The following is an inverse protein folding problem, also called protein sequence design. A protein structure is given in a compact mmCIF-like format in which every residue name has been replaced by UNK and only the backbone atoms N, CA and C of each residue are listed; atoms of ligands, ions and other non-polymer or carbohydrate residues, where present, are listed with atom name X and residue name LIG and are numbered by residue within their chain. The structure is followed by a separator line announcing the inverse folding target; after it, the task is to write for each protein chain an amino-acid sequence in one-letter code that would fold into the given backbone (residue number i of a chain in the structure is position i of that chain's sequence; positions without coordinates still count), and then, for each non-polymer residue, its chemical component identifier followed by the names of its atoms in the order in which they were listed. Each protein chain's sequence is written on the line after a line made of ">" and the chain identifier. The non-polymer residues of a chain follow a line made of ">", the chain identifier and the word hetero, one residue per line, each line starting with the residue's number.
data_IF_814247769989
#
_entry.id   IF_814247769989
#
_cell.length_a   1.000
_cell.length_b   1.000
_cell.length_c   1.000
_cell.angle_alpha   90.00
_cell.angle_beta   90.00
_cell.angle_gamma   90.00
#
_symmetry.space_group_name_H-M   'P 1'
#
loop_
_entity.id
_entity.type
_entity.pdbx_description
1 polymer ?
#
# COMPACT_ATOMS: atom_id res chain seq x y z
N UNK A 1 -12.20 42.27 -31.96
CA UNK A 1 -11.09 41.89 -32.09
C UNK A 1 -11.05 40.55 -30.90
N UNK A 2 -10.82 39.29 -31.49
CA UNK A 2 -9.82 38.51 -32.18
C UNK A 2 -8.65 38.04 -31.30
N UNK A 3 -8.26 37.19 -30.49
CA UNK A 3 -8.19 35.49 -30.73
C UNK A 3 -9.14 34.78 -29.73
N UNK A 4 -8.92 33.51 -29.65
CA UNK A 4 -9.07 32.52 -30.77
C UNK A 4 -8.05 31.53 -30.93
N UNK A 5 -7.72 30.59 -29.54
CA UNK A 5 -7.24 29.52 -29.84
C UNK A 5 -7.73 28.79 -28.56
N UNK A 6 -8.28 26.94 -29.05
CA UNK A 6 -7.92 26.19 -30.32
C UNK A 6 -7.14 25.20 -29.62
N UNK A 7 -7.60 24.43 -29.57
CA UNK A 7 -7.28 22.81 -29.02
C UNK A 7 -8.05 22.15 -27.51
N UNK A 8 -9.28 21.91 -28.28
CA UNK A 8 -9.28 20.16 -28.65
C UNK A 8 -8.26 19.46 -27.85
N UNK A 9 -9.33 18.61 -27.16
CA UNK A 9 -9.23 17.25 -26.37
C UNK A 9 -8.16 16.98 -25.65
N UNK A 10 -8.61 17.02 -24.12
CA UNK A 10 -7.48 15.98 -23.33
C UNK A 10 -8.88 15.04 -22.65
N UNK A 11 -9.44 13.79 -23.77
CA UNK A 11 -10.11 12.55 -23.39
C UNK A 11 -8.50 11.50 -23.25
N UNK A 12 -7.72 11.67 -22.07
CA UNK A 12 -6.89 10.55 -21.60
C UNK A 12 -7.04 10.41 -20.47
N UNK A 13 -8.59 9.44 -20.25
CA UNK A 13 -8.86 8.50 -19.30
C UNK A 13 -9.14 7.22 -19.61
N UNK A 14 -8.01 6.41 -19.56
CA UNK A 14 -8.25 4.86 -19.99
C UNK A 14 -7.00 4.78 -20.56
N UNK A 15 -6.11 3.96 -20.34
CA UNK A 15 -5.10 2.26 -21.50
C UNK A 15 -3.77 2.87 -21.86
N UNK A 16 -3.03 2.37 -20.84
CA UNK A 16 -1.85 2.56 -20.65
C UNK A 16 -1.05 1.77 -19.76
N UNK A 17 -1.61 0.66 -19.10
CA UNK A 17 -0.93 -0.59 -18.58
C UNK A 17 -0.59 -2.26 -19.56
N UNK A 18 -0.03 -2.25 -20.75
CA UNK A 18 0.61 -2.76 -21.61
C UNK A 18 2.25 -2.29 -21.63
N UNK A 19 3.07 -3.16 -20.66
CA UNK A 19 4.26 -3.29 -20.82
C UNK A 19 4.53 -4.66 -22.15
N UNK A 20 4.76 -4.31 -23.34
CA UNK A 20 5.46 -4.99 -24.33
C UNK A 20 6.10 -6.12 -24.08
N UNK A 21 5.73 -7.20 -24.14
CA UNK A 21 6.75 -8.63 -23.99
C UNK A 21 8.26 -8.07 -24.62
N UNK A 22 8.91 -8.03 -23.16
CA UNK A 22 11.06 -8.31 -23.37
C UNK A 22 11.03 -6.19 -23.16
N UNK A 23 9.65 -6.01 -22.44
CA UNK A 23 10.31 -4.40 -22.01
C UNK A 23 10.23 -4.21 -20.38
N UNK A 24 11.27 -3.71 -19.95
CA UNK A 24 11.27 -2.93 -18.95
C UNK A 24 9.86 -1.93 -18.45
N UNK A 25 9.35 -1.72 -17.60
CA UNK A 25 8.46 -0.40 -17.09
C UNK A 25 9.30 -0.18 -15.67
N UNK A 26 9.21 0.97 -15.16
CA UNK A 26 9.29 1.85 -14.31
C UNK A 26 8.00 1.89 -13.73
N UNK A 27 7.91 1.59 -12.68
CA UNK A 27 6.24 1.66 -11.82
C UNK A 27 6.62 1.89 -10.22
N UNK A 28 6.48 3.42 -10.31
CA UNK A 28 6.26 4.22 -8.90
C UNK A 28 4.86 3.05 -8.34
N UNK A 29 5.15 2.37 -7.22
CA UNK A 29 3.81 1.44 -6.30
C UNK A 29 4.05 2.31 -4.86
N UNK A 30 3.13 2.83 -4.14
CA UNK A 30 3.32 2.81 -2.85
C UNK A 30 2.74 1.57 -1.98
N UNK A 31 3.94 1.43 -1.29
CA UNK A 31 4.37 -0.15 -0.45
C UNK A 31 4.48 0.53 1.10
N UNK A 32 4.07 -0.36 1.67
CA UNK A 32 4.10 -0.55 3.17
C UNK A 32 4.79 -1.68 3.79
N UNK A 33 5.81 -1.15 4.74
CA UNK A 33 6.67 -2.34 6.04
C UNK A 33 5.40 -3.49 6.15
N UNK A 34 5.11 -4.71 5.99
CA UNK A 34 4.51 -5.21 7.01
C UNK A 34 4.87 -5.83 8.63
N UNK A 35 6.45 -5.63 8.65
CA UNK A 35 6.96 -6.63 9.49
C UNK A 35 7.25 -4.43 10.34
N UNK A 36 7.32 -4.90 11.85
CA UNK A 36 8.20 -3.86 12.39
C UNK A 36 9.23 -4.00 12.77
N UNK A 37 10.51 -3.13 12.25
CA UNK A 37 11.51 -3.27 12.93
C UNK A 37 12.57 -3.64 12.03
N UNK A 38 12.53 -3.98 10.77
CA UNK A 38 13.24 -4.83 10.35
C UNK A 38 13.82 -3.27 9.31
N UNK A 39 15.39 -3.73 8.66
CA UNK A 39 16.08 -2.23 8.19
C UNK A 39 15.25 -1.99 6.89
N UNK A 40 15.67 -1.04 6.90
CA UNK A 40 15.07 0.13 5.27
C UNK A 40 15.41 -0.99 4.44
N UNK A 41 14.46 -1.12 3.22
CA UNK A 41 14.91 -1.59 2.21
C UNK A 41 16.12 -0.92 1.13
N UNK A 42 17.01 -1.62 0.74
CA UNK A 42 18.26 -1.35 -0.04
C UNK A 42 17.90 -2.01 -1.21
N UNK A 43 18.68 -1.65 -2.04
CA UNK A 43 18.81 -1.78 -3.62
C UNK A 43 19.76 -3.73 -3.64
N UNK A 44 20.49 -3.49 -2.55
CA UNK A 44 21.51 -4.85 -2.73
C UNK A 44 20.88 -5.66 -2.11
N UNK A 45 19.46 -5.49 -1.77
CA UNK A 45 19.19 -7.26 -0.95
C UNK A 45 17.78 -7.66 -2.00
N UNK A 46 18.33 -8.95 -2.22
CA UNK A 46 17.40 -9.37 -3.65
C UNK A 46 16.20 -9.46 -2.69
N UNK A 47 15.15 -9.06 -3.35
CA UNK A 47 13.32 -8.98 -3.55
C UNK A 47 12.63 -9.74 -4.51
N UNK A 48 11.86 -10.25 -4.26
CA UNK A 48 10.72 -11.07 -4.74
C UNK A 48 9.71 -10.71 -4.74
N UNK A 49 8.66 -10.61 -5.70
CA UNK A 49 6.81 -10.19 -5.35
C UNK A 49 6.16 -11.45 -4.96
N UNK A 50 5.67 -11.61 -3.67
CA UNK A 50 4.87 -12.74 -3.63
C UNK A 50 3.51 -12.53 -2.92
N UNK A 51 2.88 -13.09 -3.52
CA UNK A 51 1.00 -13.24 -3.33
C UNK A 51 0.81 -12.51 -1.61
N UNK A 52 0.09 -11.71 -1.29
CA UNK A 52 -0.23 -11.40 -0.02
C UNK A 52 -0.43 -12.84 1.09
N UNK A 53 -1.20 -13.60 0.37
CA UNK A 53 -1.92 -15.28 1.32
C UNK A 53 -0.51 -15.67 1.35
N UNK A 54 0.15 -15.87 0.55
CA UNK A 54 1.76 -16.87 0.92
C UNK A 54 1.83 -16.17 2.33
N UNK A 55 2.19 -14.67 2.77
CA UNK A 55 3.21 -14.45 3.67
C UNK A 55 2.27 -13.63 5.23
N UNK A 56 0.73 -13.77 4.59
CA UNK A 56 -0.28 -13.07 6.09
C UNK A 56 -1.37 -13.53 5.59
N UNK A 57 -2.41 -14.26 6.48
CA UNK A 57 -3.72 -14.16 6.03
C UNK A 57 -4.68 -13.29 7.45
N UNK A 58 -3.97 -12.30 7.78
CA UNK A 58 -4.70 -11.53 9.12
C UNK A 58 -5.68 -10.71 8.46
N UNK A 59 -7.10 -10.55 8.91
CA UNK A 59 -7.88 -10.09 8.22
C UNK A 59 -7.90 -8.79 8.26
N UNK A 60 -8.83 -8.07 7.09
CA UNK A 60 -8.65 -6.90 6.97
C UNK A 60 -7.41 -6.30 6.99
N UNK A 61 -5.89 -6.46 6.66
CA UNK A 61 -4.63 -6.56 5.79
C UNK A 61 -5.11 -6.20 4.73
N UNK A 62 -5.54 -7.00 4.00
CA UNK A 62 -6.10 -6.81 2.15
C UNK A 62 -6.63 -5.40 1.59
N UNK A 63 -7.71 -5.25 2.66
CA UNK A 63 -8.30 -4.18 2.75
C UNK A 63 -7.92 -2.89 2.97
N UNK A 64 -6.94 -2.48 3.75
CA UNK A 64 -6.06 -1.54 4.20
C UNK A 64 -5.01 -1.77 2.82
N UNK A 65 -4.43 -2.82 2.52
CA UNK A 65 -3.43 -2.72 1.24
C UNK A 65 -4.60 -1.88 0.09
N UNK A 66 -5.86 -2.40 -0.49
CA UNK A 66 -6.44 -2.24 -1.27
C UNK A 66 -7.03 -0.67 -1.42
N UNK A 67 -7.09 -0.39 -0.13
CA UNK A 67 -7.17 1.67 0.14
C UNK A 67 -6.06 2.10 -0.11
N UNK A 68 -5.14 1.74 0.14
CA UNK A 68 -3.53 2.00 0.13
C UNK A 68 -3.16 2.30 -2.05
N UNK A 69 -3.73 1.37 -2.49
CA UNK A 69 -3.48 0.88 -3.47
C UNK A 69 -4.56 2.03 -4.43
N UNK A 70 -5.63 2.31 -3.89
CA UNK A 70 -6.42 2.95 -4.40
C UNK A 70 -6.49 4.47 -4.41
N UNK A 71 -5.06 4.61 -3.58
CA UNK A 71 -5.39 6.32 -3.22
C UNK A 71 -6.53 6.78 -1.89
N UNK A 72 -7.41 5.63 -1.38
CA UNK A 72 -7.96 6.30 -0.96
C UNK A 72 -7.74 6.99 0.81
N UNK A 73 -6.12 6.23 0.94
CA UNK A 73 -5.31 6.38 2.41
C UNK A 73 -4.12 6.73 2.01
N UNK A 74 -3.51 7.43 2.66
CA UNK A 74 -1.96 8.04 2.68
C UNK A 74 -1.17 6.95 3.51
N UNK A 75 0.03 6.68 2.88
CA UNK A 75 1.01 5.89 3.38
C UNK A 75 0.96 5.74 4.67
N UNK A 76 0.98 6.87 5.32
CA UNK A 76 1.44 6.52 7.16
C UNK A 76 0.46 6.00 7.73
N UNK A 77 -0.93 6.57 7.49
CA UNK A 77 -2.08 5.68 7.63
C UNK A 77 -2.29 4.52 7.55
N UNK A 78 -1.86 4.46 6.38
CA UNK A 78 -2.31 2.96 6.23
C UNK A 78 -0.63 1.70 6.88
N UNK A 79 0.63 2.57 6.89
CA UNK A 79 1.64 1.82 7.81
C UNK A 79 1.63 2.02 9.28
N UNK A 80 0.45 2.59 9.92
CA UNK A 80 0.24 2.39 11.25
C UNK A 80 -0.76 1.34 11.26
N UNK A 81 -2.21 1.09 10.56
CA UNK A 81 -2.63 0.23 9.70
C UNK A 81 -2.18 -1.31 9.76
N UNK A 82 -0.78 -1.32 9.16
CA UNK A 82 -0.68 -2.99 8.80
C UNK A 82 0.02 -3.01 9.74
N UNK A 83 0.74 -2.09 10.70
CA UNK A 83 1.52 -2.24 12.17
C UNK A 83 1.03 -3.39 13.39
N UNK A 84 -0.27 -2.38 13.37
CA UNK A 84 -1.75 -2.72 14.38
C UNK A 84 -1.67 -3.94 14.14
N UNK A 85 -2.16 -4.28 12.73
CA UNK A 85 -3.12 -5.42 12.25
C UNK A 85 -2.16 -6.86 12.25
N UNK A 86 -0.71 -6.50 11.82
CA UNK A 86 0.48 -7.68 11.96
C UNK A 86 1.35 -7.91 12.62
N UNK A 87 1.52 -6.62 13.10
CA UNK A 87 2.64 -7.17 14.62
C UNK A 87 2.13 -7.04 16.27
N UNK A 88 0.15 -6.69 16.14
CA UNK A 88 -0.27 -6.61 17.51
C UNK A 88 0.22 -5.34 18.30
N UNK A 89 0.31 -4.36 17.32
CA UNK A 89 1.21 -3.26 18.07
C UNK A 89 -0.13 -2.38 18.37
N UNK A 90 -0.14 -1.78 19.84
CA UNK A 90 -1.73 -0.90 19.69
C UNK A 90 -1.37 0.45 19.64
N UNK A 91 -2.32 1.27 19.10
CA UNK A 91 -2.12 2.60 18.57
C UNK A 91 -1.82 3.40 19.44
N UNK A 92 -2.00 3.24 20.73
CA UNK A 92 -0.78 3.82 21.67
C UNK A 92 0.35 4.07 22.06
N UNK A 93 0.61 2.56 21.59
CA UNK A 93 2.09 2.41 21.09
C UNK A 93 3.28 3.07 20.03
N UNK A 94 2.10 3.21 18.93
CA UNK A 94 2.62 3.96 17.64
C UNK A 94 2.38 5.30 17.97
N UNK A 95 1.59 5.68 18.58
CA UNK A 95 1.40 7.11 18.95
C UNK A 95 2.95 7.65 19.85
N UNK A 96 2.83 6.79 20.40
CA UNK A 96 4.70 6.82 21.31
C UNK A 96 5.61 6.94 20.55
N UNK A 97 5.57 6.46 19.18
CA UNK A 97 7.02 6.48 18.67
C UNK A 97 7.70 7.60 18.44
N UNK A 98 9.05 7.67 18.22
CA UNK A 98 9.50 9.06 17.75
C UNK A 98 10.74 8.59 17.51
N UNK A 99 11.14 9.53 15.98
CA UNK A 99 12.12 9.43 15.33
C UNK A 99 13.22 10.34 16.04
N UNK A 100 14.33 9.63 16.00
CA UNK A 100 15.15 10.26 16.46
C UNK A 100 16.48 10.64 15.37
N UNK A 101 17.28 12.06 15.45
CA UNK A 101 17.53 12.87 14.81
C UNK A 101 18.91 12.81 14.84
N UNK A 102 20.15 13.14 14.40
CA UNK A 102 21.50 12.83 14.49
C UNK A 102 22.02 13.83 15.67
N UNK A 103 21.39 15.35 15.18
CA UNK A 103 21.42 16.13 15.58
C UNK A 103 19.93 16.24 17.54
N UNK A 104 20.30 14.61 17.80
CA UNK A 104 19.64 14.70 19.46
C UNK A 104 17.99 15.39 18.53
N UNK A 105 17.36 15.74 17.77
CA UNK A 105 15.99 15.84 18.22
C UNK A 105 15.18 14.96 17.68
N UNK A 106 14.09 15.27 18.53
CA UNK A 106 12.81 13.77 18.42
C UNK A 106 11.74 14.60 17.57
N UNK A 107 10.78 13.60 17.01
CA UNK A 107 9.57 14.09 16.66
C UNK A 107 8.77 12.99 16.71
N UNK A 108 7.60 12.93 16.55
CA UNK A 108 6.56 12.13 16.39
C UNK A 108 6.38 10.72 15.31
N UNK A 109 7.22 10.01 15.52
CA UNK A 109 6.83 9.48 14.51
C UNK A 109 5.60 9.32 13.41
N UNK A 110 4.15 9.48 14.30
CA UNK A 110 3.11 9.28 13.39
C UNK A 110 2.49 10.61 14.39
N UNK A 111 1.57 11.45 13.45
CA UNK A 111 0.41 12.64 13.90
C UNK A 111 -0.66 11.98 14.54
N UNK A 112 -1.04 12.65 15.11
CA UNK A 112 -2.45 12.00 16.19
C UNK A 112 -3.55 12.34 15.36
N UNK A 113 -3.85 12.90 13.91
CA UNK A 113 -4.77 12.72 13.10
C UNK A 113 -4.47 11.35 12.14
N UNK A 114 -3.06 11.19 11.67
CA UNK A 114 -2.38 9.63 11.04
C UNK A 114 -3.26 8.83 12.20
N UNK A 115 -2.57 8.40 13.51
CA UNK A 115 -3.14 7.58 14.25
C UNK A 115 -4.71 7.37 14.27
N UNK A 116 -5.60 8.50 14.14
CA UNK A 116 -7.34 8.58 14.16
C UNK A 116 -7.45 8.02 13.37
N UNK A 117 -6.73 8.42 11.70
CA UNK A 117 -7.47 7.69 10.81
C UNK A 117 -7.36 6.52 10.42
N UNK A 118 -5.82 5.88 11.06
CA UNK A 118 -5.68 4.51 10.89
C UNK A 118 -6.41 3.67 12.00
N UNK A 119 -6.77 4.08 12.91
CA UNK A 119 -7.89 3.61 13.93
C UNK A 119 -9.48 3.11 13.07
N UNK A 120 -9.72 4.18 12.87
CA UNK A 120 -10.91 4.40 11.67
C UNK A 120 -10.91 3.46 10.95
N UNK A 121 -9.66 3.47 10.13
CA UNK A 121 -9.44 2.46 8.84
C UNK A 121 -9.25 0.95 8.90
N UNK A 122 -9.18 0.66 10.16
CA UNK A 122 -8.77 -0.59 10.87
C UNK A 122 -10.10 -0.86 10.92
N UNK A 123 -11.15 -0.23 11.91
CA UNK A 123 -12.05 -0.73 12.57
C UNK A 123 -13.08 -0.79 10.90
N UNK A 124 -13.06 -0.39 9.64
CA UNK A 124 -13.68 -0.49 8.31
C UNK A 124 -13.33 -1.69 8.09
N UNK A 125 -11.82 -2.05 7.83
CA UNK A 125 -11.18 -2.93 7.50
C UNK A 125 -11.58 -4.17 7.89
N UNK A 126 -11.77 -4.12 9.26
CA UNK A 126 -12.14 -5.23 10.37
C UNK A 126 -13.73 -5.99 9.43
N UNK A 127 -14.63 -4.72 9.86
CA UNK A 127 -15.82 -5.62 9.45
C UNK A 127 -15.97 -5.66 7.61
N UNK A 128 -15.17 -5.09 6.74
CA UNK A 128 -15.26 -5.33 5.35
C UNK A 128 -14.90 -7.04 5.40
N UNK A 129 -13.50 -7.46 6.04
CA UNK A 129 -12.79 -8.67 5.77
C UNK A 129 -14.59 -9.69 6.69
N UNK A 130 -15.47 -9.36 7.25
CA UNK A 130 -16.12 -9.84 8.21
C UNK A 130 -17.60 -10.70 6.49
N UNK A 131 -17.57 -9.28 6.28
CA UNK A 131 -18.46 -9.45 5.15
C UNK A 131 -17.63 -10.22 3.53
N UNK A 132 -16.47 -9.85 3.64
CA UNK A 132 -16.01 -10.95 2.50
C UNK A 132 -14.78 -11.61 2.66
N UNK A 133 -15.18 -12.89 3.68
CA UNK A 133 -14.09 -14.16 3.29
C UNK A 133 -13.69 -14.11 2.04
N UNK A 134 -11.78 -13.81 2.73
CA UNK A 134 -11.29 -13.88 0.93
C UNK A 134 -11.25 -15.03 0.06
N UNK A 135 -11.69 -14.73 -1.57
CA UNK A 135 -11.69 -16.18 -2.29
C UNK A 135 -9.84 -16.60 -2.63
N UNK A 136 -10.16 -18.03 -2.43
CA UNK A 136 -8.79 -18.48 -3.12
C UNK A 136 -8.08 -17.76 -4.01
N UNK A 137 -7.01 -17.90 -3.99
CA UNK A 137 -6.13 -17.57 -5.22
C UNK A 137 -6.76 -18.09 -6.46
N UNK A 138 -6.96 -17.24 -7.58
CA UNK A 138 -7.17 -17.77 -8.86
C UNK A 138 -6.09 -17.10 -9.65
N UNK A 139 -5.13 -18.21 -10.51
CA UNK A 139 -3.93 -18.02 -11.00
C UNK A 139 -4.26 -17.05 -12.22
N UNK A 140 -3.31 -16.15 -12.14
CA UNK A 140 -2.93 -14.55 -13.15
C UNK A 140 -2.87 -15.02 -14.67
N UNK A 141 -3.68 -14.40 -15.46
CA UNK A 141 -3.82 -14.80 -16.67
C UNK A 141 -2.61 -15.02 -17.45
N UNK A 142 -1.83 -14.92 -17.00
CA UNK A 142 -0.02 -14.51 -17.47
C UNK A 142 0.61 -16.48 -17.42
N UNK A 143 0.32 -16.66 -16.22
CA UNK A 143 0.54 -18.31 -15.80
C UNK A 143 0.05 -19.17 -16.78
N UNK A 144 -1.03 -19.05 -17.57
CA UNK A 144 -1.39 -20.24 -17.72
C UNK A 144 -1.55 -20.13 -19.58
N UNK A 145 -0.46 -19.05 -19.76
CA UNK A 145 0.30 -19.02 -21.22
C UNK A 145 1.51 -19.83 -21.68
N UNK A 146 1.58 -20.74 -20.45
CA UNK A 146 3.24 -20.87 -20.81
C UNK A 146 3.05 -22.55 -20.71
N UNK A 147 2.27 -23.29 -20.64
CA UNK A 147 1.77 -24.50 -21.00
C UNK A 147 1.16 -25.14 -22.21
N UNK A 148 1.84 -25.06 -22.84
CA UNK A 148 1.79 -26.21 -24.58
C UNK A 148 2.44 -26.15 -25.25
#
# INVERSE_FOLDING_TARGET
>A
MVGGWGGMGMGMGGGMWNVPPEKIAQIKVPVVCLEHGKPDPRPAIPYEIKPLEEFSTTPGLREVLHALGSGQVSQRVAQAAAWHLQNGMSFQELASKQLRFANGARCAYFSPAEIRAAMQLVAKAKQQAETHPQPTPSPSPGETAGQN
#
